data_IF_867573643693
#
_entry.id   IF_867573643693
#
_cell.length_a   1.000
_cell.length_b   1.000
_cell.length_c   1.000
_cell.angle_alpha   90.00
_cell.angle_beta   90.00
_cell.angle_gamma   90.00
#
_symmetry.space_group_name_H-M   'P 1'
#
loop_
_entity.id
_entity.type
_entity.pdbx_description
1 polymer ?
#
# COMPACT_ATOMS: atom_id res chain seq x y z
N UNK A 1 14.25 21.32 3.04
CA UNK A 1 13.41 19.57 2.90
C UNK A 1 12.30 20.31 1.72
N UNK A 2 12.72 19.67 0.59
CA UNK A 2 11.52 19.83 -0.43
C UNK A 2 11.03 18.70 -0.28
N UNK A 3 9.67 19.08 -0.36
CA UNK A 3 8.27 18.23 0.18
C UNK A 3 8.08 16.98 -1.01
N UNK A 4 8.49 17.18 -2.00
CA UNK A 4 8.85 15.94 -3.13
C UNK A 4 10.02 14.82 -2.86
N UNK A 5 10.78 15.30 -2.18
CA UNK A 5 11.54 14.45 -1.90
C UNK A 5 11.29 13.51 -0.83
N UNK A 6 10.77 13.76 0.34
CA UNK A 6 9.63 13.12 1.22
C UNK A 6 8.97 12.42 0.75
N UNK A 7 8.06 12.80 -0.27
CA UNK A 7 7.10 11.72 -0.72
C UNK A 7 7.68 10.87 -1.66
N UNK A 8 8.84 11.26 -2.25
CA UNK A 8 9.44 9.98 -3.10
C UNK A 8 9.90 9.05 -2.44
N UNK A 9 10.77 9.14 -1.36
CA UNK A 9 11.06 8.35 -0.26
C UNK A 9 10.07 7.13 0.39
N UNK A 10 9.27 7.95 0.58
CA UNK A 10 7.73 7.01 1.24
C UNK A 10 6.99 6.45 0.46
N UNK A 11 6.47 6.96 -1.04
CA UNK A 11 5.89 5.79 -2.13
C UNK A 11 7.10 4.96 -2.52
N UNK A 12 8.50 5.24 -2.64
CA UNK A 12 9.09 3.82 -3.14
C UNK A 12 9.35 2.62 -1.82
N UNK A 13 9.40 3.29 -0.61
CA UNK A 13 9.13 2.64 0.41
C UNK A 13 7.99 1.33 0.86
N UNK A 14 6.77 2.52 0.44
CA UNK A 14 5.06 1.62 0.74
C UNK A 14 5.52 0.51 -0.59
N UNK A 15 6.11 1.03 -1.51
CA UNK A 15 6.17 -0.14 -3.05
C UNK A 15 6.68 -1.10 -2.43
N UNK A 16 7.92 -1.02 -1.71
CA UNK A 16 8.71 -2.41 -1.82
C UNK A 16 8.62 -3.33 0.04
N UNK A 17 7.73 -2.39 0.94
CA UNK A 17 7.32 -2.76 1.78
C UNK A 17 5.76 -2.46 2.32
N UNK A 18 4.90 -2.91 1.27
CA UNK A 18 3.77 -2.86 1.85
C UNK A 18 3.29 -3.27 2.80
N UNK A 19 2.67 -2.41 3.93
CA UNK A 19 1.89 -3.06 5.18
C UNK A 19 0.74 -3.35 4.94
N UNK A 20 -0.19 -4.54 5.77
CA UNK A 20 -1.34 -4.98 5.68
C UNK A 20 -1.53 -6.00 4.27
N UNK A 21 -0.60 -6.73 3.94
CA UNK A 21 -0.35 -7.19 2.49
C UNK A 21 -1.57 -8.53 2.64
N UNK A 22 -2.45 -8.66 1.92
CA UNK A 22 -3.04 -9.93 1.96
C UNK A 22 -4.50 -10.10 2.82
N UNK A 23 -5.10 -11.14 2.76
CA UNK A 23 -6.24 -11.55 4.17
C UNK A 23 -5.89 -11.80 5.28
N UNK A 24 -6.80 -11.44 6.45
CA UNK A 24 -5.93 -11.69 7.45
C UNK A 24 -7.41 -12.48 8.32
N UNK A 25 -6.94 -13.76 8.96
CA UNK A 25 -8.07 -14.19 9.38
C UNK A 25 -8.65 -14.01 11.11
N UNK A 26 -9.64 -13.81 11.74
CA UNK A 26 -10.94 -13.94 11.01
C UNK A 26 -11.63 -12.79 10.28
N UNK A 27 -11.72 -13.12 8.84
CA UNK A 27 -12.40 -11.94 7.83
C UNK A 27 -14.32 -12.58 7.30
N UNK A 28 -14.44 -11.38 7.05
CA UNK A 28 -16.01 -11.78 6.57
C UNK A 28 -16.20 -11.70 4.97
N UNK A 29 -15.54 -11.39 4.34
CA UNK A 29 -15.64 -10.64 3.15
C UNK A 29 -14.16 -10.23 2.77
N UNK A 30 -14.22 -10.97 1.29
CA UNK A 30 -13.18 -10.08 0.43
C UNK A 30 -13.31 -9.59 -0.97
N UNK A 31 -12.50 -8.55 -1.42
CA UNK A 31 -13.36 -7.37 -3.30
C UNK A 31 -11.92 -7.11 -3.70
N UNK A 32 -11.99 -7.02 -4.81
CA UNK A 32 -11.38 -6.93 -6.00
C UNK A 32 -11.47 -6.30 -7.22
N UNK A 33 -10.48 -5.02 -7.02
CA UNK A 33 -10.72 -4.15 -7.67
C UNK A 33 -9.40 -3.95 -8.84
N UNK A 34 -10.31 -3.82 -9.70
CA UNK A 34 -9.37 -3.34 -10.83
C UNK A 34 -9.46 -2.18 -11.62
N UNK A 35 -8.56 -1.45 -12.06
CA UNK A 35 -8.38 -0.03 -13.02
C UNK A 35 -8.99 -0.27 -14.45
N UNK A 36 -10.07 -0.02 -14.48
CA UNK A 36 -10.48 -0.18 -16.06
C UNK A 36 -9.12 0.08 -17.32
#
# INVERSE_FOLDING_TARGET
MRLEQIYQEVILDHYKHPHHRGLRDPFAAEVHHVNP
#
